data_IF_532845829862
#
_entry.id   IF_532845829862
#
_cell.length_a   1.000
_cell.length_b   1.000
_cell.length_c   1.000
_cell.angle_alpha   90.00
_cell.angle_beta   90.00
_cell.angle_gamma   90.00
#
_symmetry.space_group_name_H-M   'P 1'
#
loop_
_entity.id
_entity.type
_entity.pdbx_description
1 polymer ?
#
# COMPACT_ATOMS: atom_id res chain seq x y z
N UNK A 1 -6.06 2.13 -4.76
CA UNK A 1 -5.03 2.43 -3.34
C UNK A 1 -3.67 1.42 -4.08
N UNK A 2 -2.36 1.99 -4.00
CA UNK A 2 -1.29 1.37 -4.21
C UNK A 2 -0.78 1.13 -2.97
N UNK A 3 -0.06 -0.16 -2.73
CA UNK A 3 0.96 -0.27 -1.50
C UNK A 3 2.37 -0.35 -2.15
N UNK A 4 3.20 0.47 -1.85
CA UNK A 4 4.57 0.99 -2.80
C UNK A 4 5.72 0.83 -1.67
N UNK A 5 6.78 0.69 -2.16
CA UNK A 5 7.97 0.98 -1.42
C UNK A 5 8.94 2.16 -2.25
N UNK A 6 9.17 3.18 -1.56
CA UNK A 6 10.25 4.34 -2.07
C UNK A 6 11.33 3.81 -1.35
N UNK A 7 12.12 4.92 -1.84
CA UNK A 7 13.70 4.81 -1.34
C UNK A 7 13.47 6.91 -0.71
N UNK A 8 14.94 7.27 -0.16
CA UNK A 8 14.74 7.99 0.86
C UNK A 8 14.14 9.25 0.20
N UNK A 9 14.00 9.97 -1.29
CA UNK A 9 14.03 10.43 -1.88
C UNK A 9 12.64 10.53 -2.70
N UNK A 10 12.35 9.49 -2.08
CA UNK A 10 10.56 9.10 -2.49
C UNK A 10 10.09 8.45 -3.89
N UNK A 11 11.82 8.29 -4.19
CA UNK A 11 11.60 7.38 -6.00
C UNK A 11 10.68 6.04 -5.74
N UNK A 12 9.82 5.73 -6.39
CA UNK A 12 9.47 4.15 -6.60
C UNK A 12 10.65 3.23 -6.87
N UNK A 13 10.57 2.25 -5.75
CA UNK A 13 11.26 0.75 -5.66
C UNK A 13 11.08 0.07 -6.06
N UNK A 14 9.13 -0.66 -5.43
CA UNK A 14 8.16 -1.40 -6.04
C UNK A 14 6.91 -0.79 -5.81
N UNK A 15 5.89 -1.52 -6.45
CA UNK A 15 4.38 -1.56 -5.83
C UNK A 15 4.28 -2.76 -5.55
N UNK A 16 3.79 -3.37 -4.19
CA UNK A 16 3.72 -4.21 -3.56
C UNK A 16 2.24 -4.78 -4.21
N UNK A 17 0.93 -3.95 -3.66
CA UNK A 17 -0.17 -4.25 -4.16
C UNK A 17 -0.55 -3.10 -4.90
N UNK A 18 -1.82 -3.76 -5.46
CA UNK A 18 -2.76 -2.28 -6.42
C UNK A 18 -4.24 -3.35 -6.26
N UNK A 19 -5.06 -2.39 -5.37
CA UNK A 19 -6.95 -1.93 -4.78
C UNK A 19 -7.23 -1.09 -5.90
N UNK A 20 -8.27 -1.57 -6.79
CA UNK A 20 -9.19 -0.70 -7.17
C UNK A 20 -10.62 -1.28 -7.12
N UNK A 21 -11.24 -0.62 -7.58
CA UNK A 21 -13.00 -0.93 -7.59
C UNK A 21 -13.82 -1.51 -6.54
N UNK A 22 -12.75 -1.99 -5.24
CA UNK A 22 -13.56 -2.77 -4.50
C UNK A 22 -14.88 -1.91 -3.90
N UNK A 23 -15.91 -2.61 -3.87
CA UNK A 23 -17.47 -1.94 -3.03
C UNK A 23 -17.13 -2.86 -1.87
N UNK A 24 -16.36 -3.41 -1.23
CA UNK A 24 -16.17 -4.13 -0.42
C UNK A 24 -16.82 -3.38 0.94
N UNK A 25 -17.83 -4.33 1.35
CA UNK A 25 -18.65 -3.95 2.66
C UNK A 25 -18.26 -4.18 3.73
N UNK A 26 -16.77 -4.36 4.07
CA UNK A 26 -15.74 -4.75 5.08
C UNK A 26 -14.46 -4.58 5.29
N UNK A 27 -13.99 -4.67 6.76
CA UNK A 27 -12.54 -4.65 6.63
C UNK A 27 -11.57 -5.80 6.00
N UNK A 28 -10.76 -5.71 5.46
CA UNK A 28 -9.42 -7.24 5.21
C UNK A 28 -8.12 -6.85 5.58
N UNK A 29 -7.81 -7.99 6.00
CA UNK A 29 -6.35 -7.95 6.29
C UNK A 29 -5.34 -8.50 5.04
N UNK A 30 -4.93 -7.52 4.99
CA UNK A 30 -3.95 -8.01 4.11
C UNK A 30 -2.03 -8.23 4.49
N UNK A 31 -1.34 -8.84 3.59
CA UNK A 31 -0.22 -9.56 4.00
C UNK A 31 0.76 -9.31 2.84
N UNK A 32 2.23 -8.45 3.01
CA UNK A 32 2.94 -8.48 1.86
C UNK A 32 4.73 -9.34 2.95
N UNK A 33 5.19 -10.19 2.10
CA UNK A 33 6.69 -10.60 2.11
C UNK A 33 7.48 -9.39 1.72
N UNK A 34 7.81 -9.06 2.34
CA UNK A 34 9.26 -8.37 2.01
C UNK A 34 10.41 -8.85 2.20
N UNK A 35 10.98 -10.08 2.38
CA UNK A 35 11.90 -10.67 2.60
C UNK A 35 13.01 -10.55 1.80
N UNK A 36 12.49 -9.86 -0.08
CA UNK A 36 13.34 -9.75 -0.96
C UNK A 36 13.60 -8.30 -0.90
N UNK A 37 13.51 -7.49 0.13
CA UNK A 37 14.12 -5.97 0.34
C UNK A 37 14.77 -5.99 1.64
N UNK A 38 15.31 -7.08 2.00
CA UNK A 38 16.53 -7.40 3.67
C UNK A 38 17.22 -6.78 3.17
N UNK A 39 17.98 -6.10 3.79
CA UNK A 39 18.94 -4.90 4.61
C UNK A 39 18.98 -3.75 4.03
N UNK A 40 17.98 -3.21 3.32
CA UNK A 40 17.16 -2.14 2.41
C UNK A 40 16.49 -1.22 3.75
N UNK A 41 17.12 -0.04 3.81
CA UNK A 41 16.38 1.25 4.44
C UNK A 41 15.10 1.60 3.18
N UNK A 42 13.72 0.76 3.11
CA UNK A 42 13.10 1.67 2.28
C UNK A 42 12.07 2.64 3.24
N UNK A 43 11.27 2.92 2.38
CA UNK A 43 9.97 3.33 2.92
C UNK A 43 8.58 3.02 2.39
N UNK A 44 7.50 2.17 3.49
CA UNK A 44 6.06 2.16 2.98
C UNK A 44 5.31 3.36 2.58
N UNK A 45 4.86 3.07 1.55
CA UNK A 45 3.74 4.14 1.24
C UNK A 45 1.89 3.56 0.90
N UNK A 46 1.60 4.32 1.65
CA UNK A 46 -0.15 4.23 0.67
C UNK A 46 -0.49 5.32 0.12
N UNK A 47 -0.97 4.63 -1.32
CA UNK A 47 -0.78 5.79 -2.27
C UNK A 47 -2.44 5.55 -3.06
N UNK A 48 -3.64 6.73 -2.49
CA UNK A 48 -5.11 6.45 -2.81
C UNK A 48 -4.80 7.79 -4.08
N UNK A 49 -5.56 7.14 -5.24
CA UNK A 49 -5.99 7.97 -6.17
C UNK A 49 -7.27 7.84 -6.32
N UNK A 50 -8.06 8.80 -6.33
CA UNK A 50 -9.48 9.15 -6.97
C UNK A 50 -9.81 9.59 -8.02
N UNK A 51 -10.89 9.15 -8.51
CA UNK A 51 -11.73 10.72 -9.88
C UNK A 51 -12.66 10.98 -9.27
N UNK A 52 -13.10 12.42 -9.98
CA UNK A 52 -14.28 12.79 -9.71
C UNK A 52 -15.84 12.12 -9.87
N UNK A 53 -15.94 10.48 -10.74
CA UNK A 53 -16.63 9.88 -10.88
C UNK A 53 -17.42 9.37 -10.16
N UNK A 54 -16.31 8.84 -8.93
CA UNK A 54 -16.50 7.77 -8.00
C UNK A 54 -16.06 8.27 -6.65
N UNK A 55 -17.10 8.75 -5.87
CA UNK A 55 -16.48 8.73 -4.33
C UNK A 55 -16.02 7.34 -4.02
N UNK A 56 -14.64 7.28 -3.58
CA UNK A 56 -14.16 5.89 -3.48
C UNK A 56 -13.18 6.42 -1.88
N UNK A 57 -13.87 5.71 -0.72
CA UNK A 57 -12.67 5.86 0.53
C UNK A 57 -11.78 4.48 0.40
N UNK A 58 -10.74 4.83 0.57
CA UNK A 58 -9.85 4.34 1.06
C UNK A 58 -9.07 4.08 2.61
N UNK A 59 -9.14 2.86 3.37
CA UNK A 59 -8.82 3.01 4.59
C UNK A 59 -8.01 2.24 4.88
N UNK A 60 -7.14 2.13 5.96
CA UNK A 60 -6.18 1.48 6.43
C UNK A 60 -5.74 1.62 7.80
N UNK A 61 -5.74 0.52 8.54
CA UNK A 61 -5.89 0.10 9.84
C UNK A 61 -5.19 -1.17 10.60
N UNK A 62 -4.32 -0.87 11.45
CA UNK A 62 -3.23 -1.82 12.19
C UNK A 62 -2.26 -2.18 11.30
N UNK A 63 -1.24 -1.49 10.56
CA UNK A 63 -0.41 -1.39 10.48
C UNK A 63 0.93 -2.09 11.06
N UNK A 64 1.39 -3.26 11.07
CA UNK A 64 2.15 -4.04 11.51
C UNK A 64 3.64 -4.36 11.07
N UNK A 65 3.93 -4.61 11.27
CA UNK A 65 5.76 -4.67 10.41
C UNK A 65 5.99 -6.13 11.72
N UNK A 66 6.33 -6.97 11.02
CA UNK A 66 7.15 -8.34 12.11
C UNK A 66 8.44 -8.38 11.09
N UNK A 67 9.30 -8.84 11.94
CA UNK A 67 10.71 -9.64 11.05
C UNK A 67 10.96 -11.02 11.77
#
# INVERSE_FOLDING_TARGET
MLVRLTDRDGKSVAVLEEYSGRDEAGWERERVDLSRFAGRTLFLGFHAQTDDRRLTTFKVDRVMLTQ
#
